data_IF_758538303492
#
_entry.id   IF_758538303492
#
_cell.length_a   1.000
_cell.length_b   1.000
_cell.length_c   1.000
_cell.angle_alpha   90.00
_cell.angle_beta   90.00
_cell.angle_gamma   90.00
#
_symmetry.space_group_name_H-M   'P 1'
#
loop_
_entity.id
_entity.type
_entity.pdbx_description
1 polymer ?
#
# COMPACT_ATOMS: atom_id res chain seq x y z
N UNK A 1 21.99 -21.65 -9.03
CA UNK A 1 21.87 -20.38 -8.85
C UNK A 1 22.36 -19.01 -8.91
N UNK A 2 22.96 -17.99 -10.53
CA UNK A 2 23.63 -17.04 -10.09
C UNK A 2 23.50 -16.31 -8.92
N UNK A 3 24.88 -16.05 -8.43
CA UNK A 3 23.92 -14.79 -7.16
C UNK A 3 23.44 -13.60 -7.66
N UNK A 4 23.48 -13.19 -9.06
CA UNK A 4 22.38 -12.23 -9.46
C UNK A 4 21.22 -12.68 -9.09
N UNK A 5 20.82 -13.82 -9.49
CA UNK A 5 19.42 -13.99 -9.72
C UNK A 5 19.04 -14.35 -8.17
N UNK A 6 19.79 -14.18 -7.16
CA UNK A 6 19.53 -14.40 -5.55
C UNK A 6 19.14 -13.17 -4.87
N UNK A 7 20.22 -12.27 -5.50
CA UNK A 7 19.80 -11.21 -5.53
C UNK A 7 18.77 -9.92 -5.83
N UNK A 8 18.46 -9.94 -7.13
CA UNK A 8 17.14 -9.84 -7.69
C UNK A 8 15.98 -10.75 -7.15
N UNK A 9 15.38 -11.91 -6.90
CA UNK A 9 14.73 -12.64 -6.29
C UNK A 9 14.05 -11.99 -4.37
N UNK A 10 15.33 -11.63 -3.64
CA UNK A 10 15.65 -11.01 -2.73
C UNK A 10 15.02 -9.68 -2.64
N UNK A 11 15.41 -8.53 -3.25
CA UNK A 11 14.62 -7.08 -4.01
C UNK A 11 13.17 -7.18 -4.41
N UNK A 12 13.02 -8.26 -4.86
CA UNK A 12 12.03 -8.27 -5.59
C UNK A 12 10.74 -8.63 -4.25
N UNK A 13 11.47 -9.84 -3.85
CA UNK A 13 10.38 -10.07 -2.44
C UNK A 13 10.54 -8.77 -1.45
N UNK A 14 11.51 -8.06 -1.11
CA UNK A 14 11.81 -6.91 -0.38
C UNK A 14 10.73 -5.68 -0.61
N UNK A 15 10.52 -5.77 -1.58
CA UNK A 15 9.62 -4.85 -2.79
C UNK A 15 8.30 -5.08 -2.77
N UNK A 16 7.76 -6.20 -2.28
CA UNK A 16 6.62 -6.80 -2.46
C UNK A 16 6.13 -6.55 -0.99
N UNK A 17 7.17 -6.61 -0.05
CA UNK A 17 6.85 -6.66 1.25
C UNK A 17 6.46 -5.76 2.02
N UNK A 18 7.08 -4.26 1.18
CA UNK A 18 7.12 -3.20 1.37
C UNK A 18 5.47 -2.47 0.92
N UNK A 19 5.35 -2.70 -0.45
CA UNK A 19 4.02 -2.83 -0.80
C UNK A 19 2.43 -3.34 -0.09
N UNK A 20 3.07 -4.51 0.76
CA UNK A 20 1.71 -5.04 1.36
C UNK A 20 1.99 -3.87 2.73
N UNK A 21 3.06 -4.22 2.89
CA UNK A 21 2.74 -3.20 4.18
C UNK A 21 2.28 -2.12 4.59
N UNK A 22 2.56 -1.33 3.16
CA UNK A 22 1.87 0.03 2.81
C UNK A 22 0.38 -0.22 2.78
N UNK A 23 0.63 -0.91 2.03
CA UNK A 23 -1.34 -1.53 1.69
C UNK A 23 -2.37 -1.86 3.11
N UNK A 24 -1.80 -2.55 3.96
CA UNK A 24 -2.05 -3.19 5.13
C UNK A 24 -2.03 -1.74 6.05
N UNK A 25 -1.17 -0.84 6.01
CA UNK A 25 -0.79 0.56 6.73
C UNK A 25 -2.08 1.34 6.26
N UNK A 26 -2.54 1.41 5.23
CA UNK A 26 -3.22 3.00 4.81
C UNK A 26 -4.74 1.99 5.27
N UNK A 27 -4.76 1.01 4.45
CA UNK A 27 -6.55 0.36 5.22
C UNK A 27 -6.34 0.60 6.36
N UNK A 28 -5.65 0.12 7.60
CA UNK A 28 -5.82 -0.28 9.07
C UNK A 28 -6.14 1.67 9.23
N UNK A 29 -5.34 2.29 8.61
CA UNK A 29 -5.37 3.74 9.25
C UNK A 29 -7.11 4.06 8.71
N UNK A 30 -7.46 3.59 7.60
CA UNK A 30 -8.55 4.19 7.57
C UNK A 30 -9.88 3.85 7.92
N UNK A 31 -9.27 2.29 8.32
CA UNK A 31 -10.13 1.64 9.34
C UNK A 31 -10.49 2.40 10.49
N UNK A 32 -9.09 2.85 10.83
CA UNK A 32 -8.84 3.48 12.34
C UNK A 32 -9.63 5.35 12.34
N UNK A 33 -9.50 5.55 11.82
CA UNK A 33 -10.18 6.80 11.48
C UNK A 33 -11.94 6.86 11.22
N UNK A 34 -12.29 5.88 10.43
CA UNK A 34 -13.82 5.43 10.47
C UNK A 34 -13.91 5.14 12.00
N UNK A 35 -13.52 4.49 12.78
CA UNK A 35 -13.53 3.80 13.91
C UNK A 35 -13.85 4.80 14.88
N UNK A 36 -12.63 5.78 15.18
CA UNK A 36 -12.17 6.77 16.28
C UNK A 36 -12.90 7.74 15.89
N UNK A 37 -13.32 9.16 15.01
CA UNK A 37 -13.88 9.66 14.34
C UNK A 37 -15.54 9.67 14.23
N UNK A 38 -16.11 8.73 14.46
CA UNK A 38 -17.33 8.45 13.33
C UNK A 38 -17.82 9.09 12.25
N UNK A 39 -16.45 9.49 11.22
CA UNK A 39 -16.67 10.34 9.99
C UNK A 39 -16.99 8.97 9.55
N UNK A 40 -18.84 9.18 9.06
CA UNK A 40 -19.60 8.43 7.94
C UNK A 40 -18.75 9.09 6.74
N UNK A 41 -17.53 8.27 6.29
CA UNK A 41 -16.48 8.08 5.33
C UNK A 41 -17.68 6.75 4.69
N UNK A 42 -18.53 7.00 4.05
CA UNK A 42 -19.28 5.96 3.26
C UNK A 42 -18.41 5.34 2.66
N UNK A 43 -18.57 4.13 2.60
CA UNK A 43 -17.68 2.51 2.74
C UNK A 43 -17.26 2.95 1.29
N UNK A 44 -17.69 4.26 0.14
CA UNK A 44 -17.23 4.36 -0.91
C UNK A 44 -16.21 5.40 -1.04
N UNK A 45 -15.81 6.52 -0.06
CA UNK A 45 -15.30 6.82 -0.19
C UNK A 45 -14.09 6.50 0.24
N UNK A 46 -14.10 5.91 1.33
CA UNK A 46 -12.96 5.14 2.19
C UNK A 46 -12.26 4.14 1.14
N UNK A 47 -12.75 3.40 0.31
CA UNK A 47 -12.61 2.82 -0.75
C UNK A 47 -11.74 3.51 -2.01
N UNK A 48 -12.56 4.83 -2.17
CA UNK A 48 -11.52 5.72 -3.11
C UNK A 48 -10.41 6.72 -2.83
N UNK A 49 -10.33 6.78 -1.25
CA UNK A 49 -9.24 7.25 -0.75
C UNK A 49 -8.25 5.93 -0.57
N UNK A 50 -8.53 5.00 0.16
CA UNK A 50 -7.14 3.68 0.02
C UNK A 50 -6.99 3.32 -2.05
N UNK A 51 -7.75 3.32 -2.75
CA UNK A 51 -7.80 3.55 -4.25
C UNK A 51 -6.26 4.59 -4.75
N UNK A 52 -7.12 5.91 -4.24
CA UNK A 52 -5.83 6.99 -4.38
C UNK A 52 -4.74 6.89 -4.12
N UNK A 53 -4.54 6.55 -2.48
CA UNK A 53 -3.12 6.05 -1.89
C UNK A 53 -2.69 5.24 -2.61
N UNK A 54 -3.18 4.04 -3.15
CA UNK A 54 -2.50 2.70 -3.70
C UNK A 54 -1.52 3.39 -5.27
N UNK A 55 -2.53 4.51 -6.39
CA UNK A 55 -2.17 4.92 -7.13
C UNK A 55 -1.13 5.31 -6.85
N UNK A 56 -0.97 6.16 -5.84
CA UNK A 56 -0.03 7.77 -5.87
C UNK A 56 1.06 6.98 -5.06
N UNK A 57 1.01 5.17 -4.47
CA UNK A 57 2.25 4.97 -4.28
C UNK A 57 2.78 4.24 -5.56
N UNK A 58 2.16 3.49 -6.33
CA UNK A 58 2.44 3.19 -7.90
C UNK A 58 3.22 4.18 -8.52
N UNK A 59 2.66 5.65 -8.78
CA UNK A 59 3.53 6.52 -9.20
C UNK A 59 4.82 6.89 -8.65
N UNK A 60 4.83 7.09 -7.44
CA UNK A 60 5.88 7.32 -6.76
C UNK A 60 7.24 6.26 -6.69
N UNK A 61 6.64 5.07 -6.56
CA UNK A 61 7.47 4.16 -6.68
C UNK A 61 7.74 3.45 -8.06
N UNK A 62 6.90 3.82 -9.29
CA UNK A 62 7.87 3.30 -10.07
C UNK A 62 8.20 4.94 -11.21
N UNK A 63 8.36 6.15 -10.70
CA UNK A 63 8.88 7.09 -11.09
C UNK A 63 7.91 8.21 -12.33
N UNK A 64 6.10 7.66 -12.10
CA UNK A 64 5.81 8.48 -13.32
C UNK A 64 4.53 9.32 -13.17
#
# INVERSE_FOLDING_TARGET
MNSINITLIACLLWACSKWFMYYCSTRGLIYYLISEHNDYLENEKAKELTNMAVERTIKEFFGK
#
